data_IF_769710300550
#
_entry.id   IF_769710300550
#
_cell.length_a   1.000
_cell.length_b   1.000
_cell.length_c   1.000
_cell.angle_alpha   90.00
_cell.angle_beta   90.00
_cell.angle_gamma   90.00
#
_symmetry.space_group_name_H-M   'P 1'
#
loop_
_entity.id
_entity.type
_entity.pdbx_description
1 polymer ?
#
# COMPACT_ATOMS: atom_id res chain seq x y z
N UNK A 1 15.24 -3.71 -6.00
CA UNK A 1 14.22 -3.81 -6.64
C UNK A 1 13.63 -2.60 -7.66
N UNK A 2 12.74 -2.81 -8.21
CA UNK A 2 12.06 -2.96 -9.99
C UNK A 2 11.06 -1.88 -9.30
N UNK A 3 10.84 -0.38 -9.45
CA UNK A 3 9.62 -0.08 -9.45
C UNK A 3 9.42 0.98 -10.12
N UNK A 4 7.78 1.38 -10.63
CA UNK A 4 7.25 2.69 -11.52
C UNK A 4 7.07 3.70 -10.90
N UNK A 5 7.88 4.71 -10.87
CA UNK A 5 8.41 5.94 -10.27
C UNK A 5 7.52 7.19 -11.05
N UNK A 6 6.59 7.96 -10.07
CA UNK A 6 6.11 9.02 -10.85
C UNK A 6 7.03 9.85 -10.30
N UNK A 7 7.83 10.99 -11.08
CA UNK A 7 8.97 11.87 -10.68
C UNK A 7 7.89 13.10 -10.69
N UNK A 8 7.05 13.76 -11.48
CA UNK A 8 6.33 15.40 -11.39
C UNK A 8 5.14 14.84 -11.70
N UNK A 9 4.21 15.29 -11.38
CA UNK A 9 2.61 15.42 -11.74
C UNK A 9 2.28 15.55 -13.39
N UNK A 10 2.30 14.66 -13.82
CA UNK A 10 1.61 14.97 -15.54
C UNK A 10 3.05 14.02 -16.58
N UNK A 11 3.91 13.69 -16.29
CA UNK A 11 4.98 13.13 -16.55
C UNK A 11 4.70 11.57 -16.27
N UNK A 12 4.80 10.74 -17.51
CA UNK A 12 4.96 9.03 -17.60
C UNK A 12 5.86 8.41 -16.21
N UNK A 13 5.21 7.61 -15.99
CA UNK A 13 6.14 6.65 -14.70
C UNK A 13 7.30 6.19 -15.61
N UNK A 14 8.67 6.18 -14.79
CA UNK A 14 9.29 5.60 -15.35
C UNK A 14 10.35 4.26 -14.38
N UNK A 15 10.39 3.25 -15.19
CA UNK A 15 11.02 2.53 -14.22
C UNK A 15 12.17 2.31 -13.83
N UNK A 16 13.05 2.35 -12.64
CA UNK A 16 13.51 3.14 -11.85
C UNK A 16 14.35 1.26 -10.47
N UNK A 17 15.52 1.50 -10.71
CA UNK A 17 15.76 0.61 -9.50
C UNK A 17 16.12 1.43 -8.62
N UNK A 18 15.19 0.55 -7.07
CA UNK A 18 15.16 1.31 -5.92
C UNK A 18 16.35 0.23 -4.29
N UNK A 19 16.27 0.50 -3.37
CA UNK A 19 17.14 -0.02 -2.60
C UNK A 19 15.88 -0.72 -2.40
N UNK A 20 16.11 -2.07 -2.17
CA UNK A 20 15.50 -3.29 -1.24
C UNK A 20 14.91 -2.76 0.41
N UNK A 21 13.84 -2.62 0.29
CA UNK A 21 13.16 -1.94 1.94
C UNK A 21 14.02 -3.08 2.66
N UNK A 22 14.22 -2.87 4.26
CA UNK A 22 14.30 -3.39 5.03
C UNK A 22 13.64 -2.92 6.19
N UNK A 23 12.66 -4.27 6.49
CA UNK A 23 11.78 -4.01 7.93
C UNK A 23 12.59 -3.60 9.48
N UNK A 24 11.75 -2.50 9.84
CA UNK A 24 12.37 -2.26 10.94
C UNK A 24 11.19 -3.10 12.23
N UNK A 25 11.53 -2.94 13.29
CA UNK A 25 10.26 -3.22 14.47
C UNK A 25 8.82 -2.88 14.01
N UNK A 26 7.55 -3.38 14.26
CA UNK A 26 6.40 -3.28 13.78
C UNK A 26 6.52 -2.96 12.26
N UNK A 27 7.40 -3.93 11.61
CA UNK A 27 7.34 -3.46 9.73
C UNK A 27 7.76 -4.63 9.56
N UNK A 28 7.03 -5.01 8.04
CA UNK A 28 7.09 -5.90 6.80
C UNK A 28 7.26 -5.65 5.49
N UNK A 29 8.34 -6.36 4.92
CA UNK A 29 8.36 -6.10 3.24
C UNK A 29 7.85 -7.87 2.82
N UNK A 30 6.94 -7.12 1.73
CA UNK A 30 6.36 -7.88 1.03
C UNK A 30 6.46 -7.79 -0.14
N UNK A 31 6.89 -9.19 -1.14
CA UNK A 31 6.89 -9.35 -2.84
C UNK A 31 6.21 -9.17 -3.37
N UNK A 32 5.55 -8.16 -4.07
CA UNK A 32 4.33 -8.09 -4.90
C UNK A 32 4.29 -9.23 -5.99
N UNK A 33 3.02 -9.76 -5.63
CA UNK A 33 2.48 -10.68 -6.36
C UNK A 33 1.66 -9.79 -7.93
N UNK A 34 0.58 -9.32 -7.12
CA UNK A 34 -0.06 -8.30 -7.93
C UNK A 34 -1.10 -7.20 -7.19
N UNK A 35 -0.88 -6.10 -7.96
CA UNK A 35 -1.60 -4.71 -7.37
C UNK A 35 -2.68 -4.20 -8.44
N UNK A 36 -3.71 -3.90 -7.75
CA UNK A 36 -4.62 -3.48 -8.69
C UNK A 36 -4.22 -1.59 -9.35
N UNK A 37 -4.73 -1.87 -10.35
CA UNK A 37 -4.87 -0.35 -11.24
C UNK A 37 -6.00 0.19 -11.26
N UNK A 38 -6.56 1.16 -10.42
CA UNK A 38 -7.76 1.84 -10.31
C UNK A 38 -8.07 2.73 -11.74
N UNK A 39 -9.61 2.95 -12.14
CA UNK A 39 -9.91 3.38 -13.08
C UNK A 39 -9.57 4.87 -13.42
N UNK A 40 -8.99 5.35 -12.13
CA UNK A 40 -9.49 7.23 -11.73
C UNK A 40 -7.49 6.91 -11.95
N UNK A 41 -6.89 6.23 -12.18
CA UNK A 41 -5.30 6.66 -11.82
C UNK A 41 -4.59 7.65 -13.13
N UNK A 42 -4.85 7.70 -14.12
CA UNK A 42 -4.23 9.02 -14.86
C UNK A 42 -5.25 10.27 -14.59
N UNK A 43 -6.29 10.12 -13.47
CA UNK A 43 -6.50 11.29 -12.65
C UNK A 43 -5.28 11.75 -11.82
N UNK A 44 -5.14 10.89 -11.00
CA UNK A 44 -3.98 11.12 -10.16
C UNK A 44 -2.48 11.55 -11.15
N UNK A 45 -1.97 10.33 -11.60
CA UNK A 45 -0.95 10.44 -12.76
C UNK A 45 -0.63 11.99 -12.79
N UNK A 46 -1.57 12.92 -13.75
CA UNK A 46 -1.82 13.98 -13.96
C UNK A 46 -1.88 14.98 -12.97
N UNK A 47 -2.68 15.02 -11.84
CA UNK A 47 -2.43 15.62 -11.26
C UNK A 47 -3.85 15.88 -11.11
N UNK A 48 -4.71 15.60 -11.92
CA UNK A 48 -6.20 16.65 -11.83
C UNK A 48 -6.88 15.75 -10.52
N UNK A 49 -6.84 15.02 -9.71
CA UNK A 49 -7.02 14.85 -8.01
C UNK A 49 -6.65 15.67 -7.52
N UNK A 50 -5.14 16.21 -7.40
CA UNK A 50 -5.16 17.39 -6.38
C UNK A 50 -4.77 16.52 -5.32
N UNK A 51 -4.31 15.19 -4.86
CA UNK A 51 -3.87 14.63 -3.85
C UNK A 51 -2.60 14.64 -3.66
N UNK A 52 -2.27 15.47 -2.60
CA UNK A 52 -0.97 15.85 -1.61
C UNK A 52 -0.17 14.47 -1.90
N UNK A 53 1.42 14.46 -2.41
CA UNK A 53 2.06 13.42 -2.20
C UNK A 53 3.29 13.86 -2.22
N UNK A 54 4.43 13.28 -1.58
CA UNK A 54 5.90 13.24 -1.43
C UNK A 54 6.14 12.63 -2.82
N UNK A 55 6.72 13.40 -3.80
CA UNK A 55 7.52 13.19 -5.38
C UNK A 55 8.86 12.86 -4.83
N UNK A 56 9.45 12.05 -5.57
CA UNK A 56 9.13 11.33 -6.38
C UNK A 56 8.77 10.20 -5.64
N UNK A 57 8.03 9.21 -6.60
CA UNK A 57 7.34 8.31 -5.57
C UNK A 57 7.14 6.99 -6.82
N UNK A 58 7.20 5.73 -6.36
CA UNK A 58 6.49 4.70 -6.48
C UNK A 58 5.63 4.25 -6.41
N UNK A 59 4.23 4.67 -7.02
CA UNK A 59 2.55 4.66 -6.75
C UNK A 59 2.06 3.11 -6.55
N UNK A 60 0.86 3.37 -6.49
CA UNK A 60 0.19 2.58 -6.54
C UNK A 60 -0.91 1.80 -5.07
N UNK A 61 -2.07 1.14 -5.06
CA UNK A 61 -3.11 1.07 -4.05
C UNK A 61 -2.85 -0.30 -3.52
N UNK A 62 -1.83 -0.87 -2.42
CA UNK A 62 -2.15 -2.30 -2.05
C UNK A 62 -1.57 -3.16 -2.57
N UNK A 63 -1.76 -4.23 -2.75
CA UNK A 63 -1.00 -6.01 -3.42
C UNK A 63 -1.85 -6.98 -2.40
N UNK A 64 -1.92 -8.05 -3.91
CA UNK A 64 -1.14 -9.32 -3.02
C UNK A 64 -0.18 -9.52 -3.11
N UNK A 65 0.60 -10.30 -1.91
CA UNK A 65 1.81 -10.96 -2.29
C UNK A 65 2.61 -11.93 -1.16
N UNK A 66 4.05 -11.85 -0.95
CA UNK A 66 4.04 -12.90 -0.23
C UNK A 66 5.54 -12.04 0.69
N UNK A 67 5.01 -12.53 2.11
CA UNK A 67 6.00 -12.00 3.08
C UNK A 67 7.58 -12.23 2.98
N UNK A 68 8.32 -11.29 2.80
CA UNK A 68 9.54 -11.16 2.64
C UNK A 68 10.61 -11.71 3.29
N UNK A 69 10.19 -10.57 4.63
CA UNK A 69 10.86 -10.41 5.57
C UNK A 69 10.07 -9.50 6.73
N UNK A 70 10.12 -9.70 7.70
CA UNK A 70 9.43 -9.50 8.83
C UNK A 70 10.77 -8.61 10.03
N UNK A 71 9.73 -7.48 10.55
CA UNK A 71 10.38 -6.84 12.02
C UNK A 71 10.71 -7.75 12.73
N UNK A 72 11.75 -7.98 13.73
CA UNK A 72 12.25 -8.21 15.25
C UNK A 72 10.69 -8.60 16.13
N UNK A 73 10.03 -8.04 16.08
CA UNK A 73 8.60 -7.77 16.73
C UNK A 73 7.29 -8.91 15.91
N UNK A 74 7.67 -9.36 14.64
CA UNK A 74 6.26 -10.09 14.29
C UNK A 74 6.28 -11.41 15.11
N UNK A 75 5.59 -11.76 15.34
CA UNK A 75 5.03 -12.92 16.26
C UNK A 75 3.72 -13.85 15.37
N UNK A 76 3.47 -13.39 13.91
CA UNK A 76 2.08 -14.59 13.45
C UNK A 76 2.98 -14.59 12.08
N UNK A 77 3.17 -13.62 11.54
CA UNK A 77 3.47 -13.76 10.09
C UNK A 77 4.93 -14.00 9.58
N UNK A 78 5.11 -14.99 8.57
CA UNK A 78 6.45 -15.13 8.92
C UNK A 78 7.03 -15.46 7.40
N UNK A 79 8.30 -15.59 6.68
CA UNK A 79 8.52 -15.40 5.45
C UNK A 79 7.62 -16.40 4.48
N UNK A 80 7.22 -16.14 3.21
CA UNK A 80 6.43 -17.13 2.44
C UNK A 80 4.97 -17.28 2.83
N UNK A 81 4.63 -16.44 3.63
CA UNK A 81 3.09 -16.33 3.88
C UNK A 81 1.96 -15.40 3.00
N UNK A 82 1.39 -15.82 2.41
CA UNK A 82 0.54 -14.98 1.81
C UNK A 82 -0.95 -13.85 2.66
N UNK A 83 -0.02 -12.39 2.15
CA UNK A 83 -0.85 -11.24 2.42
C UNK A 83 -1.69 -10.51 1.21
N UNK A 84 -2.50 -10.14 2.24
CA UNK A 84 -3.92 -8.95 1.46
C UNK A 84 -2.46 -7.16 1.99
N UNK A 85 -2.40 -6.39 1.37
CA UNK A 85 -0.93 -5.60 2.05
C UNK A 85 -2.34 -4.13 1.84
N UNK A 86 -3.16 -3.96 2.95
CA UNK A 86 -3.70 -2.72 3.06
C UNK A 86 -3.55 -1.69 2.71
N UNK A 87 -3.35 -0.64 1.87
CA UNK A 87 -2.47 0.75 2.30
C UNK A 87 -3.15 1.50 2.85
N UNK A 88 -3.92 1.50 3.93
CA UNK A 88 -4.59 2.59 4.77
C UNK A 88 -3.50 2.74 6.15
N UNK A 89 -2.34 3.19 5.79
CA UNK A 89 -1.18 3.45 6.93
C UNK A 89 -1.79 4.55 8.29
N UNK A 90 -2.04 4.36 9.58
CA UNK A 90 -2.40 5.21 10.25
C UNK A 90 -1.25 5.63 11.32
N UNK A 91 -0.90 6.57 11.99
CA UNK A 91 0.17 6.77 13.24
C UNK A 91 -0.73 5.92 14.50
N UNK A 92 0.39 5.96 14.71
CA UNK A 92 0.21 4.16 16.04
C UNK A 92 0.74 5.40 17.13
N UNK A 93 0.63 6.84 17.54
CA UNK A 93 0.79 7.87 18.57
C UNK A 93 -0.32 8.50 19.06
N UNK A 94 -1.69 8.20 18.25
CA UNK A 94 -2.62 8.79 18.69
C UNK A 94 -4.06 7.75 18.51
N UNK A 95 -4.74 7.62 19.12
CA UNK A 95 -5.61 6.21 18.98
C UNK A 95 -7.53 6.94 18.08
N UNK A 96 -7.32 8.27 18.93
CA UNK A 96 -8.89 8.28 18.47
C UNK A 96 -9.42 9.03 16.88
N UNK A 97 -7.77 10.22 16.69
CA UNK A 97 -8.00 10.35 14.94
C UNK A 97 -6.45 10.66 14.82
N UNK A 98 -6.10 9.54 14.64
CA UNK A 98 -4.68 9.07 14.15
C UNK A 98 -4.43 10.17 12.38
N UNK A 99 -3.46 10.70 12.32
CA UNK A 99 -3.02 10.82 10.72
C UNK A 99 -3.17 9.70 9.95
N UNK A 100 -3.39 9.69 8.90
CA UNK A 100 -4.20 8.31 7.76
C UNK A 100 -3.27 9.39 6.67
N UNK A 101 -2.57 8.00 5.85
CA UNK A 101 -2.62 8.20 4.80
C UNK A 101 -3.20 6.78 4.00
N UNK A 102 -3.12 7.03 2.49
CA UNK A 102 -3.20 6.34 1.64
C UNK A 102 -2.11 5.72 0.80
N UNK A 103 -1.17 4.68 1.12
CA UNK A 103 0.35 4.62 0.72
C UNK A 103 0.20 4.23 -0.83
N UNK A 104 1.41 5.30 -1.04
CA UNK A 104 1.12 4.65 -2.66
C UNK A 104 0.16 6.41 -3.79
N UNK A 105 -0.90 6.99 -2.84
CA UNK A 105 -1.94 7.31 -3.14
C UNK A 105 -2.22 8.76 -2.96
N UNK A 106 -2.09 8.62 -1.29
CA UNK A 106 -2.43 10.53 -0.68
C UNK A 106 -1.92 10.20 0.65
N UNK A 107 -1.45 11.69 0.79
CA UNK A 107 -0.53 11.60 1.97
C UNK A 107 -1.01 13.05 2.35
N UNK A 108 -2.46 13.52 3.33
CA UNK A 108 -3.20 14.58 2.52
C UNK A 108 -3.09 15.93 3.91
N UNK A 109 -2.00 15.15 5.33
CA UNK A 109 -1.98 16.05 6.20
C UNK A 109 -0.03 16.25 6.40
N UNK A 110 0.14 17.16 7.23
CA UNK A 110 1.84 16.96 7.41
C UNK A 110 2.48 15.77 8.24
N UNK A 111 1.38 15.11 8.92
CA UNK A 111 1.49 13.55 9.37
C UNK A 111 1.59 12.74 8.48
N UNK A 112 0.81 12.77 7.79
CA UNK A 112 0.57 11.82 7.01
C UNK A 112 1.29 11.72 5.72
N UNK A 113 2.07 12.92 5.89
CA UNK A 113 3.67 13.10 4.97
C UNK A 113 4.64 12.79 5.19
N UNK A 114 4.66 12.88 6.74
CA UNK A 114 5.40 11.80 7.73
C UNK A 114 5.89 10.35 7.67
N UNK A 115 5.00 9.93 7.64
CA UNK A 115 3.99 8.58 7.11
C UNK A 115 4.61 8.14 6.12
N UNK A 116 4.64 8.80 5.04
CA UNK A 116 4.64 8.61 3.62
C UNK A 116 6.10 8.66 3.47
N UNK A 117 6.89 9.55 4.52
CA UNK A 117 8.39 9.54 4.59
C UNK A 117 9.31 8.34 5.26
N UNK A 118 8.23 7.55 5.65
CA UNK A 118 8.81 6.18 5.99
C UNK A 118 8.27 5.06 5.21
N UNK A 119 7.08 4.83 5.14
CA UNK A 119 6.54 4.02 4.21
C UNK A 119 5.94 4.49 2.84
N UNK A 120 7.58 5.00 2.75
CA UNK A 120 7.56 5.70 1.49
C UNK A 120 6.79 4.95 -0.16
N UNK A 121 6.96 3.88 -0.64
CA UNK A 121 6.63 3.36 -1.76
C UNK A 121 5.42 2.49 -1.36
N UNK A 122 4.72 2.77 -2.73
CA UNK A 122 3.28 2.12 -3.29
C UNK A 122 3.68 0.77 -3.54
N UNK A 123 2.60 -0.25 -4.35
CA UNK A 123 2.73 -1.36 -4.60
C UNK A 123 3.17 -1.35 -6.82
N UNK A 124 3.18 -0.44 -7.11
CA UNK A 124 3.74 -0.97 -8.36
C UNK A 124 5.15 -0.70 -8.33
N UNK A 125 5.88 -1.37 -7.76
CA UNK A 125 7.46 -2.22 -7.23
C UNK A 125 7.04 -3.68 -6.81
N UNK A 126 8.39 -4.41 -6.88
CA UNK A 126 8.72 -5.87 -6.64
C UNK A 126 8.35 -5.84 -5.06
N UNK A 127 8.51 -5.28 -4.54
CA UNK A 127 8.61 -5.37 -2.85
C UNK A 127 8.31 -3.77 -2.52
N UNK A 128 7.01 -3.65 -1.14
CA UNK A 128 6.95 -2.99 -0.77
C UNK A 128 7.00 -3.28 1.14
N UNK A 129 7.25 -2.34 1.67
CA UNK A 129 7.41 -1.99 3.28
C UNK A 129 5.96 -1.33 3.87
N UNK A 130 5.58 -1.91 4.75
CA UNK A 130 4.12 -1.92 5.33
C UNK A 130 4.39 -1.92 7.11
N UNK A 131 3.39 -1.42 7.60
CA UNK A 131 3.30 -1.98 8.83
C UNK A 131 2.90 -3.41 9.29
N UNK A 132 2.95 -3.65 10.23
CA UNK A 132 2.55 -5.87 10.32
C UNK A 132 1.07 -5.80 10.60
N UNK A 133 0.38 -4.38 10.80
CA UNK A 133 -1.53 -4.08 10.89
C UNK A 133 -1.62 -4.29 9.68
N UNK A 134 -1.05 -3.98 8.63
CA UNK A 134 -1.63 -3.70 7.30
C UNK A 134 -1.19 -5.13 6.18
N UNK A 135 -0.83 -6.02 6.85
CA UNK A 135 -0.27 -7.30 5.98
C UNK A 135 -1.19 -8.26 6.69
N UNK A 136 -2.35 -8.56 5.96
CA UNK A 136 -3.79 -9.34 6.22
C UNK A 136 -3.55 -11.20 6.27
N UNK A 137 -3.13 -11.64 6.61
CA UNK A 137 -2.98 -12.89 6.19
C UNK A 137 -4.15 -13.54 5.53
N UNK A 138 -4.18 -14.25 3.73
CA UNK A 138 -4.57 -14.95 3.25
C UNK A 138 -5.07 -16.53 3.52
N UNK A 139 -3.97 -17.22 4.07
CA UNK A 139 -3.68 -18.67 4.17
C UNK A 139 -3.03 -18.60 2.46
N UNK A 140 -2.93 -20.41 2.32
CA UNK A 140 -2.71 -20.56 1.12
C UNK A 140 -2.80 -20.05 -0.35
N UNK A 141 -2.82 -19.74 -1.42
CA UNK A 141 -3.24 -19.15 -2.36
C UNK A 141 -1.88 -19.45 -3.16
N UNK A 142 -2.68 -19.73 -5.11
CA UNK A 142 -1.67 -19.66 -6.18
C UNK A 142 -1.74 -18.11 -6.51
N UNK A 143 -0.91 -18.10 -7.59
CA UNK A 143 -0.88 -16.64 -8.24
C UNK A 143 -2.04 -16.06 -8.89
N UNK A 144 -2.85 -17.13 -9.66
CA UNK A 144 -4.16 -16.71 -10.33
C UNK A 144 -4.80 -15.93 -9.34
N UNK A 145 -5.31 -16.66 -8.31
CA UNK A 145 -5.71 -16.42 -7.32
C UNK A 145 -5.44 -15.32 -6.23
N UNK A 146 -4.31 -14.83 -6.58
CA UNK A 146 -3.54 -13.47 -5.83
C UNK A 146 -4.07 -12.48 -7.02
N UNK A 147 -4.07 -12.58 -8.20
CA UNK A 147 -4.51 -11.47 -9.22
C UNK A 147 -5.87 -10.92 -9.32
N UNK A 148 -7.13 -12.16 -8.64
CA UNK A 148 -8.34 -12.13 -8.58
C UNK A 148 -8.62 -11.21 -7.14
N UNK A 149 -7.91 -11.77 -5.80
CA UNK A 149 -7.90 -11.10 -4.89
C UNK A 149 -7.84 -9.63 -5.13
N UNK A 150 -6.32 -9.11 -5.92
CA UNK A 150 -6.02 -7.34 -6.09
C UNK A 150 -6.90 -7.22 -6.61
N UNK A 151 -8.44 -7.59 -6.79
CA UNK A 151 -9.87 -6.84 -7.59
C UNK A 151 -10.03 -6.11 -6.29
N UNK A 152 -10.54 -6.73 -5.08
CA UNK A 152 -11.03 -6.25 -4.06
C UNK A 152 -10.85 -5.24 -3.42
N UNK A 153 -9.70 -4.28 -3.56
CA UNK A 153 -9.23 -3.17 -3.48
C UNK A 153 -10.22 -2.46 -3.85
N UNK A 154 -10.67 -2.39 -4.63
CA UNK A 154 -11.80 -1.76 -5.20
C UNK A 154 -13.03 -1.64 -4.78
N UNK A 155 -13.55 -2.73 -3.95
CA UNK A 155 -14.95 -2.91 -3.27
C UNK A 155 -14.86 -2.62 -1.91
N UNK A 156 -13.12 -2.98 -1.13
CA UNK A 156 -13.56 -3.07 0.36
C UNK A 156 -13.65 -1.53 0.76
N UNK A 157 -13.35 -0.30 -0.46
CA UNK A 157 -13.65 0.77 0.38
C UNK A 157 -15.25 1.52 0.66
N UNK A 158 -15.93 1.19 -0.74
CA UNK A 158 -17.49 0.99 -0.80
C UNK A 158 -17.80 0.48 0.51
N UNK A 159 -17.48 -0.69 0.88
CA UNK A 159 -18.23 -1.74 1.47
C UNK A 159 -18.15 -1.32 2.96
N UNK A 160 -16.45 -0.81 3.30
CA UNK A 160 -16.54 -0.28 4.66
C UNK A 160 -17.58 1.09 4.98
N UNK A 161 -17.42 1.80 3.40
CA UNK A 161 -18.67 3.08 4.00
C UNK A 161 -19.77 2.71 4.77
N UNK A 162 -20.67 1.36 3.77
CA UNK A 162 -21.87 1.05 3.74
C UNK A 162 -21.93 0.28 5.08
N UNK A 163 -20.73 -0.14 5.65
CA UNK A 163 -20.74 -1.04 6.73
C UNK A 163 -21.19 -0.08 8.31
N UNK A 164 -19.93 0.75 7.80
CA UNK A 164 -20.47 2.33 9.23
C UNK A 164 -21.48 2.88 9.16
N UNK A 165 -22.10 3.21 7.89
CA UNK A 165 -23.31 3.68 7.66
C UNK A 165 -24.66 3.06 8.02
N UNK A 166 -24.31 1.77 8.29
CA UNK A 166 -25.30 0.26 8.51
C UNK A 166 -26.05 0.30 7.57
N UNK A 167 -25.85 0.08 6.33
CA UNK A 167 -26.61 -0.12 5.17
C UNK A 167 -26.28 -1.08 4.79
N UNK A 168 -26.43 -2.09 5.42
CA UNK A 168 -26.53 -4.09 5.03
C UNK A 168 -27.23 -4.30 4.78
N UNK A 169 -27.38 -5.20 3.99
CA UNK A 169 -28.47 -6.16 2.90
C UNK A 169 -28.98 -7.40 3.87
#
# INVERSE_FOLDING_TARGET
MKAAVLRAFGTPLVIEELPDPQPGAGEVVVDVVAAPVLSYTNEVLSGARQYPLLLPLAIGIGAVGRVRAVGPDATRLAPGDWVLCDPTVRARDEAVAPDIMLQGWIAPSPGAQRLQAHFRHGAFAEQVLLPLENAVPLGALTTAEAGRLAALFTLLVPYGGLLAGQLQA
#
